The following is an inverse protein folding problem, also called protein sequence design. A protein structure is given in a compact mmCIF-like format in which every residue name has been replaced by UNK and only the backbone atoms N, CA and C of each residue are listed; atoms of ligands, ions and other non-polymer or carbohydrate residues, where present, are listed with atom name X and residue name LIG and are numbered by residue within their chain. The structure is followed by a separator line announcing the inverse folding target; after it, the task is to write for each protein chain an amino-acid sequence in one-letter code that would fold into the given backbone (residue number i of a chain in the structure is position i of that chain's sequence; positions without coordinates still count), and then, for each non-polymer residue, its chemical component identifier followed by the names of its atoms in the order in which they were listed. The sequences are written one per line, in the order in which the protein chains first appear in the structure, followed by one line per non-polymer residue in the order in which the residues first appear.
data_IF_254394051689
#
_entry.id   IF_254394051689
#
_cell.length_a   1.000
_cell.length_b   1.000
_cell.length_c   1.000
_cell.angle_alpha   90.00
_cell.angle_beta   90.00
_cell.angle_gamma   90.00
#
_symmetry.space_group_name_H-M   'P 1'
#
loop_
_entity.id
_entity.type
_entity.pdbx_description
1 polymer ?
#
# COMPACT_ATOMS: atom_id res chain seq x y z
N UNK A 1 -52.46 -16.85 -51.36
CA UNK A 1 -51.83 -18.10 -50.97
C UNK A 1 -50.04 -18.07 -51.33
N UNK A 2 -49.84 -16.65 -50.73
CA UNK A 2 -48.04 -16.41 -50.72
C UNK A 2 -47.81 -16.07 -49.21
N UNK A 3 -48.34 -15.96 -48.46
CA UNK A 3 -48.65 -15.69 -46.94
C UNK A 3 -48.12 -16.48 -45.76
N UNK A 4 -48.72 -17.83 -46.72
CA UNK A 4 -48.33 -19.33 -45.91
C UNK A 4 -46.48 -19.76 -45.77
N UNK A 5 -46.13 -19.22 -46.85
CA UNK A 5 -44.83 -20.03 -47.22
C UNK A 5 -43.92 -19.01 -46.26
N UNK A 6 -43.63 -17.42 -46.07
CA UNK A 6 -43.20 -16.61 -45.73
C UNK A 6 -43.18 -17.07 -44.07
N UNK A 7 -43.81 -17.42 -43.20
CA UNK A 7 -43.86 -18.00 -42.44
C UNK A 7 -43.10 -19.40 -41.57
N UNK A 8 -43.41 -20.11 -42.49
CA UNK A 8 -42.52 -21.54 -42.62
C UNK A 8 -40.96 -21.28 -42.30
N UNK A 9 -40.63 -20.38 -43.59
CA UNK A 9 -39.07 -20.33 -43.50
C UNK A 9 -38.84 -19.49 -42.34
N UNK A 10 -39.36 -18.83 -41.53
CA UNK A 10 -38.63 -17.97 -40.79
C UNK A 10 -38.88 -18.74 -39.63
N UNK A 11 -39.23 -20.13 -39.53
CA UNK A 11 -39.34 -21.10 -37.76
C UNK A 11 -37.73 -21.83 -38.07
N UNK A 12 -37.42 -22.44 -39.70
CA UNK A 12 -36.27 -23.13 -39.74
C UNK A 12 -35.12 -22.34 -39.62
N UNK A 13 -34.64 -21.02 -39.38
CA UNK A 13 -33.58 -20.20 -39.42
C UNK A 13 -33.31 -19.75 -37.94
N UNK A 14 -33.87 -20.36 -37.36
CA UNK A 14 -33.72 -20.21 -35.91
C UNK A 14 -32.55 -20.70 -34.84
N UNK A 15 -32.42 -22.18 -35.73
CA UNK A 15 -31.87 -23.47 -35.21
C UNK A 15 -30.07 -23.33 -35.46
N UNK A 16 -29.24 -22.00 -35.31
CA UNK A 16 -28.04 -22.16 -35.73
C UNK A 16 -27.33 -23.15 -34.37
N UNK A 17 -26.00 -23.10 -35.12
CA UNK A 17 -25.14 -24.25 -34.28
C UNK A 17 -24.89 -24.04 -33.26
N UNK A 18 -25.05 -22.79 -32.48
CA UNK A 18 -25.00 -22.50 -31.49
C UNK A 18 -25.68 -23.40 -30.26
N UNK A 19 -27.27 -23.50 -30.91
CA UNK A 19 -27.89 -24.82 -30.08
C UNK A 19 -27.74 -25.74 -29.76
N UNK A 20 -27.10 -26.58 -31.08
CA UNK A 20 -26.65 -28.15 -30.96
C UNK A 20 -25.08 -27.95 -30.28
N UNK A 21 -24.54 -27.07 -30.13
CA UNK A 21 -23.13 -27.01 -29.30
C UNK A 21 -23.40 -27.00 -28.23
N UNK A 22 -24.67 -25.82 -27.47
CA UNK A 22 -25.14 -26.26 -26.21
C UNK A 22 -25.93 -27.61 -25.88
N UNK A 23 -26.23 -27.95 -26.28
CA UNK A 23 -27.37 -29.13 -26.12
C UNK A 23 -25.92 -30.37 -26.16
N UNK A 24 -25.15 -30.15 -26.57
CA UNK A 24 -24.31 -31.54 -26.58
C UNK A 24 -23.27 -31.07 -25.22
N UNK A 25 -22.99 -29.64 -24.91
CA UNK A 25 -22.71 -29.65 -23.84
C UNK A 25 -23.15 -30.11 -22.43
N UNK A 26 -24.48 -29.57 -22.33
CA UNK A 26 -25.11 -30.00 -21.60
C UNK A 26 -25.81 -31.75 -21.42
N UNK A 27 -25.98 -32.48 -21.78
CA UNK A 27 -25.89 -33.72 -22.20
C UNK A 27 -24.47 -34.63 -22.09
N UNK A 28 -22.97 -33.94 -22.32
CA UNK A 28 -21.62 -34.30 -21.51
C UNK A 28 -22.00 -33.50 -20.03
N UNK A 29 -22.38 -33.13 -19.64
CA UNK A 29 -22.44 -32.66 -18.35
C UNK A 29 -23.00 -33.36 -17.35
N UNK A 30 -24.03 -34.29 -17.67
CA UNK A 30 -25.03 -35.36 -17.01
C UNK A 30 -24.54 -36.72 -17.24
N UNK A 31 -23.11 -36.95 -18.10
CA UNK A 31 -22.40 -37.88 -18.04
C UNK A 31 -21.54 -38.28 -17.33
N UNK A 32 -21.50 -37.20 -16.23
CA UNK A 32 -20.58 -37.65 -14.64
C UNK A 32 -21.39 -37.62 -13.07
N UNK A 33 -21.01 -38.84 -12.72
CA UNK A 33 -22.40 -38.72 -11.33
C UNK A 33 -21.74 -37.70 -10.41
N UNK A 34 -23.02 -37.69 -10.02
CA UNK A 34 -23.26 -36.57 -9.09
C UNK A 34 -22.78 -36.28 -7.95
N UNK A 35 -22.00 -37.69 -7.23
CA UNK A 35 -20.86 -37.36 -6.75
C UNK A 35 -19.28 -36.56 -6.77
N UNK A 36 -19.14 -36.93 -8.00
CA UNK A 36 -18.01 -36.16 -8.73
C UNK A 36 -18.13 -34.72 -8.87
N UNK A 37 -19.14 -34.41 -8.99
CA UNK A 37 -19.67 -32.60 -9.07
C UNK A 37 -19.28 -32.00 -7.69
N UNK A 38 -20.02 -33.02 -6.78
CA UNK A 38 -19.91 -32.61 -5.46
C UNK A 38 -18.56 -32.49 -4.99
N UNK A 39 -17.68 -33.17 -5.27
CA UNK A 39 -16.17 -33.40 -4.62
C UNK A 39 -15.86 -32.07 -5.39
N UNK A 40 -15.58 -31.69 -7.00
CA UNK A 40 -15.33 -30.78 -7.45
C UNK A 40 -15.66 -29.36 -6.78
N UNK A 41 -17.05 -29.16 -6.77
CA UNK A 41 -17.41 -27.94 -6.13
C UNK A 41 -17.29 -27.60 -4.40
N UNK A 42 -16.96 -28.94 -4.19
CA UNK A 42 -16.14 -29.24 -2.56
C UNK A 42 -15.07 -28.43 -2.94
N UNK A 43 -13.85 -28.67 -3.16
CA UNK A 43 -12.85 -29.26 -3.23
C UNK A 43 -12.05 -27.05 -3.80
N UNK A 44 -13.35 -26.78 -4.95
CA UNK A 44 -13.17 -25.63 -5.83
C UNK A 44 -13.58 -24.35 -4.25
N UNK A 45 -14.54 -24.68 -3.58
CA UNK A 45 -14.62 -23.77 -2.58
C UNK A 45 -14.01 -23.78 -1.52
N UNK A 46 -13.84 -24.66 -1.04
CA UNK A 46 -12.20 -24.76 -0.05
C UNK A 46 -11.19 -24.26 -0.63
N UNK A 47 -10.16 -23.88 -2.13
CA UNK A 47 -9.22 -23.14 -2.14
C UNK A 47 -9.85 -21.94 -2.36
N UNK A 48 -11.08 -21.23 -2.66
CA UNK A 48 -11.26 -20.51 -2.95
C UNK A 48 -11.03 -19.28 -1.88
N UNK A 49 -11.83 -19.64 -0.66
CA UNK A 49 -12.25 -19.30 0.56
C UNK A 49 -10.68 -19.49 1.33
N UNK A 50 -9.60 -20.28 0.73
CA UNK A 50 -8.59 -20.33 1.45
C UNK A 50 -7.97 -19.08 0.76
N UNK A 51 -7.30 -18.76 -0.46
CA UNK A 51 -6.84 -17.77 -1.03
C UNK A 51 -7.63 -16.44 -0.81
N UNK A 52 -8.89 -16.18 -0.64
CA UNK A 52 -9.78 -15.29 0.28
C UNK A 52 -9.21 -14.51 1.78
N UNK A 53 -9.05 -15.88 2.29
CA UNK A 53 -8.97 -15.53 3.75
C UNK A 53 -7.40 -15.06 4.03
N UNK A 54 -6.36 -15.90 3.26
CA UNK A 54 -5.46 -15.96 3.08
C UNK A 54 -4.98 -14.32 2.93
N UNK A 55 -5.40 -13.40 1.72
CA UNK A 55 -5.68 -12.38 1.13
C UNK A 55 -6.03 -11.33 2.50
N UNK A 56 -7.16 -11.64 3.13
CA UNK A 56 -8.15 -11.13 3.91
C UNK A 56 -7.22 -10.97 5.29
N UNK A 57 -6.67 -11.82 5.60
CA UNK A 57 -5.80 -12.12 6.75
C UNK A 57 -4.28 -11.24 6.59
N UNK A 58 -3.63 -11.25 5.51
CA UNK A 58 -2.79 -10.40 5.08
C UNK A 58 -2.80 -8.68 5.05
N UNK A 59 -4.49 -8.52 5.04
CA UNK A 59 -4.39 -7.26 4.85
C UNK A 59 -4.76 -6.86 6.21
N UNK A 60 -5.14 -7.46 6.90
CA UNK A 60 -5.53 -7.42 8.53
C UNK A 60 -4.63 -6.94 9.45
N UNK A 61 -3.52 -8.27 9.27
CA UNK A 61 -2.06 -8.14 9.81
C UNK A 61 -0.89 -6.92 9.71
N UNK A 62 -1.38 -6.53 8.16
CA UNK A 62 -0.77 -5.03 7.81
C UNK A 62 -1.38 -3.67 8.54
N UNK A 63 -2.40 -3.71 8.57
CA UNK A 63 -3.52 -2.66 8.92
C UNK A 63 -3.00 -2.61 10.81
N UNK A 64 -3.34 -4.12 11.35
CA UNK A 64 -2.70 -3.75 12.96
C UNK A 64 -1.07 -3.82 13.04
N UNK A 65 -0.29 -4.08 12.33
CA UNK A 65 0.67 -3.53 12.91
C UNK A 65 1.10 -2.39 12.84
N UNK A 66 0.29 -1.72 11.37
CA UNK A 66 0.53 -0.19 11.17
C UNK A 66 0.23 0.44 12.38
N UNK A 67 -1.12 -0.16 12.78
CA UNK A 67 -1.80 0.30 13.80
C UNK A 67 -0.85 0.51 15.20
N UNK A 68 -0.11 -0.67 15.56
CA UNK A 68 0.33 -0.83 16.91
C UNK A 68 1.76 -0.27 16.91
N UNK A 69 2.36 0.15 15.50
CA UNK A 69 3.45 1.11 14.92
C UNK A 69 3.10 2.56 15.86
N UNK A 70 2.12 2.78 15.16
CA UNK A 70 1.54 4.45 15.21
C UNK A 70 1.48 4.53 16.72
N UNK A 71 0.48 3.62 17.65
CA UNK A 71 0.26 3.52 18.92
C UNK A 71 1.10 3.48 19.79
N UNK A 72 2.80 2.83 19.18
CA UNK A 72 3.54 2.90 19.94
C UNK A 72 4.77 3.85 19.88
N UNK A 73 4.77 4.66 18.57
CA UNK A 73 5.48 5.62 18.54
C UNK A 73 4.61 7.18 19.38
N UNK A 74 3.23 7.19 19.66
CA UNK A 74 2.52 7.73 20.40
C UNK A 74 2.35 8.17 21.51
N UNK A 75 3.14 7.09 22.25
CA UNK A 75 3.19 6.44 23.77
C UNK A 75 5.03 6.74 24.12
N UNK A 76 5.95 6.09 23.32
CA UNK A 76 7.42 5.79 23.34
C UNK A 76 7.51 7.56 23.92
N UNK A 77 8.01 7.86 24.68
CA UNK A 77 8.19 9.01 25.63
C UNK A 77 10.20 9.37 24.71
N UNK A 78 10.90 8.38 24.13
CA UNK A 78 11.95 8.69 23.66
C UNK A 78 11.52 9.36 22.31
N UNK A 79 10.83 8.72 21.59
CA UNK A 79 10.02 9.60 19.97
C UNK A 79 9.52 10.47 20.74
N UNK A 80 8.95 10.68 21.77
CA UNK A 80 8.35 12.03 22.06
C UNK A 80 8.87 13.71 22.25
N UNK A 81 10.34 12.76 23.09
CA UNK A 81 11.31 13.96 23.21
C UNK A 81 12.07 14.48 22.40
N UNK A 82 12.75 13.39 21.42
CA UNK A 82 13.23 13.55 20.48
C UNK A 82 12.42 14.48 19.00
N UNK A 83 11.36 14.15 19.42
CA UNK A 83 10.15 14.97 18.19
C UNK A 83 10.03 16.57 18.52
N UNK A 84 10.01 16.67 19.97
CA UNK A 84 10.12 18.24 20.89
C UNK A 84 11.25 18.73 20.03
N UNK A 85 12.57 18.25 20.32
CA UNK A 85 13.84 18.52 19.85
C UNK A 85 13.69 18.81 18.44
N UNK A 86 13.42 17.85 17.24
CA UNK A 86 13.20 17.82 15.95
C UNK A 86 12.39 19.44 15.98
N UNK A 87 11.04 19.47 15.98
CA UNK A 87 10.45 20.50 15.67
C UNK A 87 11.14 21.95 15.80
N UNK A 88 11.61 21.71 17.53
CA UNK A 88 12.53 23.13 18.36
C UNK A 88 13.61 23.46 16.63
N UNK A 89 14.32 22.60 16.39
CA UNK A 89 15.44 23.00 15.80
C UNK A 89 14.82 22.97 13.76
N UNK A 90 13.62 22.32 13.11
CA UNK A 90 13.48 22.95 12.40
C UNK A 90 12.89 24.08 12.21
N UNK A 91 11.93 24.79 13.08
CA UNK A 91 11.03 25.67 13.51
C UNK A 91 12.40 27.39 14.03
N UNK A 92 12.91 26.75 14.25
CA UNK A 92 13.84 27.57 14.84
C UNK A 92 15.29 28.10 14.38
N UNK A 93 15.52 26.81 13.25
CA UNK A 93 17.13 26.87 12.89
C UNK A 93 16.79 27.28 11.32
N UNK A 94 17.74 28.16 10.36
CA UNK A 94 17.93 28.69 9.42
C UNK A 94 18.21 27.46 8.69
N UNK A 95 17.91 27.64 7.02
CA UNK A 95 18.59 26.72 6.35
C UNK A 95 19.87 26.05 6.25
N UNK A 96 20.65 27.50 6.29
CA UNK A 96 22.30 26.86 6.74
C UNK A 96 22.38 26.40 7.58
N UNK A 97 22.12 26.51 8.90
CA UNK A 97 22.38 25.96 10.18
C UNK A 97 21.66 24.29 10.40
N UNK A 98 20.97 24.58 9.90
CA UNK A 98 20.41 22.75 9.70
C UNK A 98 21.28 22.24 8.62
N UNK A 99 21.65 22.64 7.57
CA UNK A 99 23.02 22.11 6.85
C UNK A 99 24.50 21.84 7.61
N UNK A 100 24.68 23.05 8.32
CA UNK A 100 26.12 22.58 9.30
C UNK A 100 25.53 21.30 10.22
N UNK A 101 23.91 21.50 11.14
CA UNK A 101 23.96 20.43 12.16
C UNK A 101 23.93 18.75 10.93
N UNK A 102 23.55 18.38 9.98
CA UNK A 102 23.62 17.54 8.97
C UNK A 102 25.42 16.61 9.23
N UNK A 103 26.09 18.15 8.70
CA UNK A 103 27.86 17.84 8.92
C UNK A 103 28.62 17.10 10.43
N UNK A 104 27.73 17.50 11.47
CA UNK A 104 27.87 17.60 12.87
C UNK A 104 27.87 15.63 13.43
N UNK A 105 28.82 15.04 13.97
CA UNK A 105 28.73 13.91 14.70
C UNK A 105 27.51 14.23 15.62
N UNK A 106 26.27 12.70 15.73
CA UNK A 106 25.36 12.66 16.28
C UNK A 106 25.69 12.78 17.62
N UNK A 107 27.17 12.06 18.26
CA UNK A 107 27.48 12.27 19.75
C UNK A 107 27.86 13.19 20.12
N UNK A 108 27.95 14.83 19.66
CA UNK A 108 28.40 15.73 20.28
C UNK A 108 27.25 17.12 20.24
N UNK A 109 26.12 16.87 19.27
CA UNK A 109 25.15 17.37 19.40
C UNK A 109 23.61 16.64 19.49
N UNK A 110 22.91 17.24 20.20
CA UNK A 110 21.55 16.87 20.96
C UNK A 110 20.76 16.99 19.66
N UNK A 111 20.51 18.39 19.27
CA UNK A 111 19.78 18.42 18.35
C UNK A 111 20.34 17.58 16.99
N UNK A 112 21.11 17.51 16.74
CA UNK A 112 21.85 16.91 15.77
C UNK A 112 21.37 15.25 15.70
N UNK A 113 21.80 14.56 16.55
CA UNK A 113 21.03 13.52 17.04
C UNK A 113 19.22 13.10 17.23
N UNK A 114 18.93 14.07 17.67
CA UNK A 114 17.11 14.24 17.46
C UNK A 114 16.72 14.31 15.91
N UNK A 115 17.12 15.14 15.23
CA UNK A 115 16.74 15.64 13.74
C UNK A 115 16.98 14.19 13.14
N UNK A 116 18.10 13.64 13.29
CA UNK A 116 18.55 12.16 12.99
C UNK A 116 17.95 10.96 13.09
N UNK A 117 17.29 11.21 14.62
CA UNK A 117 16.46 9.42 15.32
C UNK A 117 15.15 9.99 14.31
N UNK A 118 14.52 11.20 14.42
CA UNK A 118 13.10 11.45 13.79
C UNK A 118 13.11 10.96 12.23
N UNK A 119 14.42 11.57 11.66
CA UNK A 119 14.14 11.12 10.09
C UNK A 119 14.03 9.60 9.91
N UNK A 120 15.07 9.62 10.57
CA UNK A 120 15.57 7.87 10.82
C UNK A 120 14.30 6.97 10.77
N UNK A 121 13.29 7.16 11.96
CA UNK A 121 12.41 6.71 12.09
C UNK A 121 11.64 6.88 10.72
N UNK A 122 11.27 7.72 10.21
CA UNK A 122 10.84 8.01 8.50
C UNK A 122 11.18 7.50 7.43
N UNK A 123 12.32 7.40 7.21
CA UNK A 123 12.97 6.34 6.68
C UNK A 123 12.33 5.04 6.62
N UNK A 124 11.93 4.32 8.03
CA UNK A 124 12.04 2.54 8.13
C UNK A 124 10.56 2.42 8.29
N UNK A 125 9.89 3.77 8.03
CA UNK A 125 8.23 3.62 7.96
C UNK A 125 7.85 3.97 6.34
N UNK A 126 8.91 4.86 5.65
CA UNK A 126 8.73 4.69 4.01
C UNK A 126 9.22 3.34 3.77
N UNK A 127 10.27 2.91 3.92
CA UNK A 127 10.18 1.73 3.80
C UNK A 127 9.21 0.56 3.96
N UNK A 128 8.81 0.48 4.88
CA UNK A 128 7.94 -0.35 5.37
C UNK A 128 6.48 -0.48 4.64
N UNK A 129 6.34 1.08 4.15
CA UNK A 129 5.06 1.10 3.16
C UNK A 129 5.26 0.60 1.89
N UNK A 130 6.58 1.45 1.46
CA UNK A 130 6.51 0.90 0.15
C UNK A 130 7.41 -0.48 0.02
N UNK A 131 7.93 -1.31 0.55
CA UNK A 131 8.02 -2.83 0.74
C UNK A 131 6.39 -3.29 1.01
N UNK A 132 5.36 -2.52 1.41
CA UNK A 132 3.89 -3.50 1.52
C UNK A 132 3.70 -4.55 2.91
N UNK A 133 4.88 -3.74 3.79
CA UNK A 133 4.90 -4.65 5.42
C UNK A 133 3.55 -3.68 6.10
N UNK A 134 3.98 -2.48 5.69
CA UNK A 134 2.77 -1.64 6.26
C UNK A 134 1.78 -0.87 5.66
N UNK A 135 0.74 -0.98 6.25
CA UNK A 135 -0.76 -0.16 5.48
C UNK A 135 -0.45 1.48 4.74
N UNK A 136 0.22 1.77 3.66
CA UNK A 136 0.47 2.99 3.33
C UNK A 136 -1.13 3.99 3.58
N UNK A 137 -2.09 3.52 3.31
CA UNK A 137 -3.85 3.91 3.22
C UNK A 137 -3.87 4.55 4.58
N UNK A 138 -3.94 3.91 5.82
CA UNK A 138 -3.70 3.99 7.18
C UNK A 138 -3.11 5.10 7.45
N UNK A 139 -1.37 4.56 7.21
CA UNK A 139 -1.12 5.65 8.09
C UNK A 139 -0.67 6.89 7.31
N UNK A 140 -1.02 6.98 6.17
CA UNK A 140 -0.83 8.66 5.13
C UNK A 140 -2.32 9.25 5.48
N UNK A 141 -4.09 8.62 5.97
CA UNK A 141 -4.82 9.05 6.28
C UNK A 141 -4.62 9.70 7.49
N UNK A 142 -3.44 9.20 8.23
CA UNK A 142 -3.39 9.98 10.08
C UNK A 142 -2.49 10.87 9.74
N UNK A 143 -0.93 10.49 9.08
CA UNK A 143 0.32 11.62 9.39
C UNK A 143 0.44 12.69 8.05
N UNK A 144 -0.49 12.34 7.23
CA UNK A 144 -0.32 12.82 5.62
C UNK A 144 0.54 14.40 6.26
N UNK A 145 -0.40 15.20 6.51
CA UNK A 145 0.37 16.65 6.74
C UNK A 145 1.36 17.00 8.02
N UNK A 146 1.72 16.28 8.82
CA UNK A 146 3.03 15.91 9.37
C UNK A 146 3.94 15.81 8.78
N UNK A 147 3.51 14.56 7.90
CA UNK A 147 5.07 13.67 6.59
C UNK A 147 5.62 14.76 6.01
N UNK A 148 4.23 15.47 5.36
CA UNK A 148 5.34 16.43 4.03
C UNK A 148 5.85 17.48 4.29
N UNK A 149 5.12 17.67 6.21
CA UNK A 149 5.60 19.61 6.36
C UNK A 149 6.90 19.49 7.38
N UNK A 150 7.45 17.97 7.54
CA UNK A 150 8.76 17.78 8.20
C UNK A 150 9.61 17.37 7.45
N UNK A 151 9.09 16.90 5.90
CA UNK A 151 10.01 16.79 4.44
C UNK A 151 10.64 17.86 4.39
N UNK A 152 9.81 18.70 3.93
CA UNK A 152 9.91 20.43 3.48
C UNK A 152 11.01 20.75 4.23
N UNK A 153 10.55 20.90 6.01
CA UNK A 153 11.51 21.74 6.58
C UNK A 153 12.71 20.82 7.20
N UNK A 154 12.83 19.41 7.20
CA UNK A 154 13.97 19.23 7.12
C UNK A 154 15.05 18.48 5.77
N UNK A 155 14.39 19.33 4.36
CA UNK A 155 15.23 19.36 3.14
C UNK A 155 16.29 19.71 3.53
N UNK A 156 17.20 20.73 4.04
CA UNK A 156 18.30 21.60 3.59
C UNK A 156 19.78 20.16 4.86
N UNK A 157 18.87 19.11 5.80
CA UNK A 157 19.47 18.39 6.38
C UNK A 157 19.71 17.73 6.11
N UNK A 158 18.47 16.86 4.88
CA UNK A 158 18.22 15.78 4.28
C UNK A 158 19.27 15.74 3.04
N UNK A 159 19.64 16.93 2.91
CA UNK A 159 20.45 17.24 1.34
C UNK A 159 21.75 17.22 1.79
N UNK A 160 22.16 18.01 3.32
CA UNK A 160 23.25 17.93 3.99
C UNK A 160 24.04 16.43 3.89
N UNK A 161 23.24 15.93 4.61
CA UNK A 161 23.77 14.07 4.61
C UNK A 161 23.97 13.80 2.99
N UNK A 162 23.46 13.50 2.12
CA UNK A 162 22.91 13.11 0.86
C UNK A 162 24.18 13.76 0.29
N UNK A 163 25.06 14.65 0.51
CA UNK A 163 26.13 15.00 -0.28
C UNK A 163 27.17 14.23 0.16
N UNK A 164 27.09 13.14 1.29
CA UNK A 164 28.07 12.30 1.61
C UNK A 164 27.48 10.78 1.02
N UNK A 165 26.34 10.63 1.31
CA UNK A 165 25.58 9.71 1.09
C UNK A 165 24.18 9.35 0.74
N UNK A 166 24.28 9.26 -0.59
CA UNK A 166 23.00 10.06 -1.75
C UNK A 166 21.98 9.11 -1.91
N UNK A 167 22.37 7.83 -0.86
CA UNK A 167 20.99 6.78 -0.41
C UNK A 167 20.30 7.18 1.06
N UNK A 168 20.98 8.19 1.48
CA UNK A 168 20.11 8.54 3.19
C UNK A 168 18.93 9.06 2.63
N UNK A 169 17.68 8.58 3.38
CA UNK A 169 16.72 9.15 3.42
C UNK A 169 16.00 8.99 1.99
N UNK A 170 16.25 8.10 0.92
CA UNK A 170 16.03 8.27 -0.01
C UNK A 170 14.07 7.20 -0.14
N UNK A 171 14.07 6.91 0.74
CA UNK A 171 12.62 5.74 0.62
C UNK A 171 11.74 7.44 1.23
N UNK A 172 12.56 7.48 2.66
CA UNK A 172 11.42 8.96 2.68
C UNK A 172 10.73 10.04 1.46
N UNK A 173 11.92 10.35 0.92
CA UNK A 173 11.59 11.63 -0.17
C UNK A 173 10.84 11.04 -1.23
N UNK A 174 11.09 9.24 -1.85
CA UNK A 174 10.67 8.72 -2.89
C UNK A 174 8.61 8.61 -2.31
N UNK A 175 8.69 8.55 -1.07
CA UNK A 175 7.05 8.42 -0.40
C UNK A 175 6.65 9.78 -0.39
N UNK A 176 7.46 10.61 -0.21
CA UNK A 176 6.94 12.01 0.21
C UNK A 176 6.45 12.82 -0.69
N UNK A 177 7.60 12.47 -2.35
CA UNK A 177 6.88 12.92 -3.95
C UNK A 177 6.26 11.98 -3.92
N UNK A 178 5.86 11.17 -4.16
CA UNK A 178 4.15 9.96 -4.47
C UNK A 178 3.28 10.86 -3.62
N UNK A 179 3.39 11.79 -2.08
CA UNK A 179 2.38 11.67 -1.52
C UNK A 179 2.25 13.09 -1.86
N UNK A 180 3.09 13.83 -2.39
CA UNK A 180 2.76 15.21 -2.95
C UNK A 180 2.04 15.58 -3.79
N UNK A 181 2.54 14.50 -5.18
CA UNK A 181 2.05 14.41 -6.18
C UNK A 181 -0.09 13.61 -6.27
N UNK A 182 0.08 12.54 -5.63
CA UNK A 182 -1.40 12.55 -5.02
C UNK A 182 -1.90 13.50 -4.44
N UNK A 183 -1.76 14.62 -4.24
CA UNK A 183 -2.03 15.84 -2.80
C UNK A 183 -2.85 16.75 -3.56
N UNK A 184 -3.02 16.55 -4.97
CA UNK A 184 -4.12 17.80 -5.69
C UNK A 184 -5.26 16.71 -5.94
#
# INVERSE_FOLDING_TARGET
MAETAATQAAVELSDGPAQSCWAIFVSCLQLVPTPIWAAILSVTAIITAAIFGARWQRKIARETLTFNTIEHQLWDKDYIDARKLFIKARDSMTPVELTDLSKQASVTNENAAAVRAILNNYEVMSLGMLTGVLDEKLYKKYFRGTFLADYEGAKPFIQGVQAKNKKAYKEYETLYERWRANGQ
#
